data_IF_162577533034
#
_entry.id   IF_162577533034
#
_cell.length_a   1.000
_cell.length_b   1.000
_cell.length_c   1.000
_cell.angle_alpha   90.00
_cell.angle_beta   90.00
_cell.angle_gamma   90.00
#
_symmetry.space_group_name_H-M   'P 1'
#
loop_
_entity.id
_entity.type
_entity.pdbx_description
1 polymer ?
#
# COMPACT_ATOMS: atom_id res chain seq x y z
N UNK A 1 -1.05 27.85 -7.91
CA UNK A 1 -1.16 28.17 -6.44
C UNK A 1 0.40 27.60 -5.83
N UNK A 2 1.12 28.88 -4.81
CA UNK A 2 2.32 28.56 -4.00
C UNK A 2 1.85 27.93 -2.65
N UNK A 3 1.97 26.30 -2.41
CA UNK A 3 2.21 25.46 -1.18
C UNK A 3 3.17 25.59 -0.94
N UNK A 4 3.53 24.64 0.51
CA UNK A 4 4.32 24.91 0.95
C UNK A 4 5.04 23.21 1.17
N UNK A 5 6.16 22.69 0.21
CA UNK A 5 6.81 21.52 -0.12
C UNK A 5 7.36 20.94 1.79
N UNK A 6 7.10 20.42 2.68
CA UNK A 6 7.26 20.75 3.76
C UNK A 6 8.52 19.06 3.70
N UNK A 7 8.56 18.21 2.95
CA UNK A 7 9.68 17.43 2.30
C UNK A 7 11.25 17.91 2.05
N UNK A 8 10.42 19.20 1.58
CA UNK A 8 11.93 19.69 0.77
C UNK A 8 12.58 20.89 1.96
N UNK A 9 11.97 21.35 3.31
CA UNK A 9 12.80 22.16 4.21
C UNK A 9 13.86 21.55 4.52
N UNK A 10 14.59 22.62 4.84
CA UNK A 10 15.72 22.12 5.59
C UNK A 10 15.56 20.98 6.55
N UNK A 11 16.25 20.19 7.42
CA UNK A 11 16.44 19.38 8.32
C UNK A 11 16.16 20.69 9.43
N UNK A 12 16.10 19.40 10.56
CA UNK A 12 16.13 20.42 11.99
C UNK A 12 17.67 19.46 12.47
N UNK A 13 18.58 19.18 12.07
CA UNK A 13 19.45 18.79 11.74
C UNK A 13 20.62 19.17 10.80
N UNK A 14 22.09 19.66 12.04
CA UNK A 14 23.28 20.68 11.13
C UNK A 14 24.36 19.44 11.69
N UNK A 15 25.67 19.51 10.63
CA UNK A 15 26.62 18.95 10.86
C UNK A 15 26.91 17.46 10.69
N UNK A 16 25.70 16.86 10.13
CA UNK A 16 25.31 15.24 10.34
C UNK A 16 26.48 14.52 9.83
N UNK A 17 27.94 15.13 9.57
CA UNK A 17 28.64 14.22 8.50
C UNK A 17 29.97 14.68 9.94
N UNK A 18 29.45 14.94 11.14
CA UNK A 18 30.37 15.43 11.74
C UNK A 18 29.93 14.44 13.56
N UNK A 19 28.19 13.93 13.61
CA UNK A 19 27.62 12.93 14.25
C UNK A 19 28.47 11.63 14.28
N UNK A 20 28.74 10.91 15.78
CA UNK A 20 28.62 9.74 15.84
C UNK A 20 27.84 9.19 15.40
N UNK A 21 28.13 7.44 15.12
CA UNK A 21 27.33 6.42 14.49
C UNK A 21 25.73 6.45 15.74
N UNK A 22 26.08 6.74 17.18
CA UNK A 22 24.99 6.49 18.27
C UNK A 22 24.12 7.93 18.12
N UNK A 23 24.40 8.59 17.57
CA UNK A 23 23.94 10.32 17.45
C UNK A 23 23.21 10.37 16.67
N UNK A 24 23.89 9.51 15.20
CA UNK A 24 23.17 9.23 14.15
C UNK A 24 21.40 8.76 14.02
N UNK A 25 21.61 7.16 14.86
CA UNK A 25 20.76 6.26 15.09
C UNK A 25 19.43 6.79 15.91
N UNK A 26 20.25 7.34 17.46
CA UNK A 26 19.18 8.47 17.91
C UNK A 26 18.32 9.54 17.48
N UNK A 27 18.66 10.10 16.60
CA UNK A 27 18.63 11.38 15.93
C UNK A 27 16.86 11.01 14.80
N UNK A 28 17.91 9.87 13.75
CA UNK A 28 17.04 9.18 13.31
C UNK A 28 15.50 8.72 13.96
N UNK A 29 16.07 7.64 14.49
CA UNK A 29 15.22 7.03 15.65
C UNK A 29 13.80 8.13 16.17
N UNK A 30 14.67 8.91 16.73
CA UNK A 30 13.66 10.08 17.71
C UNK A 30 12.44 10.48 15.87
N UNK A 31 13.11 11.55 15.26
CA UNK A 31 12.16 11.70 14.12
C UNK A 31 11.41 10.90 13.48
N UNK A 32 11.73 9.08 13.29
CA UNK A 32 10.57 8.35 12.90
C UNK A 32 8.92 8.15 14.23
N UNK A 33 10.01 8.46 15.15
CA UNK A 33 8.78 7.88 16.44
C UNK A 33 7.50 9.35 15.68
N UNK A 34 7.96 10.39 15.26
CA UNK A 34 6.85 11.59 14.75
C UNK A 34 5.77 10.72 13.71
N UNK A 35 6.17 10.06 12.90
CA UNK A 35 5.44 9.80 11.51
C UNK A 35 4.14 8.71 12.12
N UNK A 36 3.92 7.69 13.11
CA UNK A 36 2.78 7.32 13.74
C UNK A 36 1.73 8.37 13.79
N UNK A 37 2.02 9.47 14.48
CA UNK A 37 1.19 10.68 14.87
C UNK A 37 0.89 11.62 14.00
N UNK A 38 1.54 11.33 12.89
CA UNK A 38 1.34 12.19 11.75
C UNK A 38 -0.10 11.47 11.16
N UNK A 39 0.58 10.03 11.13
CA UNK A 39 -0.32 9.10 9.91
C UNK A 39 -1.98 9.12 11.20
N UNK A 40 -1.91 9.21 12.03
CA UNK A 40 -3.10 9.06 13.48
C UNK A 40 -4.02 10.18 12.62
N UNK A 41 -3.72 11.44 12.42
CA UNK A 41 -4.20 12.53 12.28
C UNK A 41 -4.93 12.51 10.66
N UNK A 42 -4.51 11.31 10.00
CA UNK A 42 -4.91 11.36 8.52
C UNK A 42 -5.97 10.38 8.72
N UNK A 43 -6.58 9.57 9.69
CA UNK A 43 -7.23 8.47 9.65
C UNK A 43 -8.59 8.36 9.19
N UNK A 44 -9.34 9.64 9.44
CA UNK A 44 -10.40 10.23 8.32
C UNK A 44 -10.62 10.08 7.34
N UNK A 45 -9.35 10.36 6.40
CA UNK A 45 -9.27 10.49 4.91
C UNK A 45 -9.25 8.94 4.71
N UNK A 46 -8.28 8.47 5.42
CA UNK A 46 -8.02 6.57 4.88
C UNK A 46 -9.45 5.92 5.26
N UNK A 47 -10.22 6.23 6.33
CA UNK A 47 -11.02 5.46 6.46
C UNK A 47 -12.01 5.93 5.02
N UNK A 48 -12.42 7.31 5.00
CA UNK A 48 -13.07 7.46 3.44
C UNK A 48 -12.47 6.72 2.24
N UNK A 49 -11.44 6.90 1.42
CA UNK A 49 -11.02 6.04 0.77
C UNK A 49 -11.04 4.64 0.66
N UNK A 50 -10.94 4.06 2.07
CA UNK A 50 -10.91 2.50 2.15
C UNK A 50 -12.19 2.09 1.98
N UNK A 51 -13.37 2.69 2.50
CA UNK A 51 -15.04 2.88 1.84
C UNK A 51 -14.90 2.35 0.57
N UNK A 52 -14.56 3.93 -0.29
CA UNK A 52 -14.89 3.82 -1.63
C UNK A 52 -14.43 2.55 -2.44
N UNK A 53 -12.88 1.96 -1.80
CA UNK A 53 -11.91 0.99 -2.89
C UNK A 53 -13.13 -0.48 -2.26
N UNK A 54 -13.81 -0.46 -0.96
CA UNK A 54 -14.21 -1.84 -0.49
C UNK A 54 -15.75 -1.97 -0.95
N UNK A 55 -16.31 -0.47 -1.67
CA UNK A 55 -17.61 -0.59 -2.34
C UNK A 55 -16.76 -1.48 -4.00
N UNK A 56 -16.07 -0.73 -4.39
CA UNK A 56 -15.71 -0.66 -5.56
C UNK A 56 -15.48 -2.46 -5.68
N UNK A 57 -14.72 -2.64 -4.65
CA UNK A 57 -14.11 -4.31 -4.87
C UNK A 57 -14.81 -5.20 -4.55
N UNK A 58 -16.06 -4.75 -4.31
CA UNK A 58 -17.21 -5.81 -3.89
C UNK A 58 -18.05 -5.87 -5.33
N UNK A 59 -17.74 -4.75 -5.84
CA UNK A 59 -18.48 -4.71 -7.25
C UNK A 59 -17.79 -5.73 -8.54
N UNK A 60 -16.73 -6.49 -7.66
CA UNK A 60 -15.39 -6.73 -9.02
C UNK A 60 -14.70 -5.71 -9.54
N UNK A 61 -14.25 -4.51 -9.12
CA UNK A 61 -13.52 -3.83 -9.29
C UNK A 61 -11.98 -4.35 -8.46
N UNK A 62 -10.78 -3.56 -9.02
CA UNK A 62 -9.60 -4.06 -8.01
C UNK A 62 -9.09 -2.64 -7.65
N UNK A 63 -7.51 -2.42 -7.09
CA UNK A 63 -7.25 -1.72 -6.75
C UNK A 63 -5.75 -1.31 -7.07
N UNK A 64 -5.43 -0.27 -7.77
CA UNK A 64 -4.55 -0.03 -8.46
C UNK A 64 -3.53 1.32 -7.87
N UNK A 65 -2.02 0.41 -7.37
CA UNK A 65 -1.48 1.84 -7.13
C UNK A 65 -0.59 2.16 -8.50
N UNK A 66 0.04 3.36 -8.20
CA UNK A 66 0.70 4.26 -9.54
C UNK A 66 1.59 4.74 -8.46
N UNK A 67 2.89 5.17 -9.13
CA UNK A 67 4.11 6.03 -8.48
C UNK A 67 5.14 5.76 -8.70
N UNK A 68 6.24 6.71 -7.89
CA UNK A 68 7.56 6.85 -8.87
C UNK A 68 8.88 6.64 -7.85
N UNK A 69 9.62 6.12 -8.01
CA UNK A 69 10.95 6.02 -7.33
C UNK A 69 10.46 4.96 -5.70
N UNK A 70 11.19 5.37 -4.89
CA UNK A 70 10.16 4.66 -3.03
C UNK A 70 9.28 4.15 -3.48
N UNK A 71 8.53 5.94 -3.48
CA UNK A 71 6.57 5.30 -3.52
C UNK A 71 5.98 4.49 -4.50
N UNK A 72 6.10 4.64 -5.81
CA UNK A 72 5.94 2.82 -6.54
C UNK A 72 6.79 1.59 -6.01
N UNK A 73 7.47 1.59 -5.39
CA UNK A 73 7.97 0.18 -4.77
C UNK A 73 7.71 0.13 -3.49
N UNK A 74 6.74 1.32 -2.68
CA UNK A 74 6.18 0.57 -1.70
C UNK A 74 4.42 0.73 -2.19
N UNK A 75 3.53 0.76 -3.08
CA UNK A 75 2.71 0.19 -3.89
C UNK A 75 2.87 -1.24 -4.35
N UNK A 76 4.00 -1.24 -4.81
CA UNK A 76 4.39 -2.82 -5.27
C UNK A 76 4.61 -3.39 -4.14
N UNK A 77 5.02 -3.48 -3.36
CA UNK A 77 5.88 -4.40 -1.73
C UNK A 77 4.18 -4.76 -1.63
N UNK A 78 3.27 -3.52 -0.88
CA UNK A 78 2.33 -3.89 -0.56
C UNK A 78 0.98 -5.23 -1.10
N UNK A 79 0.90 -4.61 -3.01
CA UNK A 79 0.25 -5.22 -3.93
C UNK A 79 0.82 -6.57 -3.72
N UNK A 80 1.78 -7.03 -3.77
CA UNK A 80 2.56 -8.04 -3.78
C UNK A 80 2.28 -8.92 -2.56
N UNK A 81 1.94 -8.63 -1.57
CA UNK A 81 2.03 -9.43 0.15
C UNK A 81 0.14 -9.78 0.00
N UNK A 82 -0.66 -9.16 -0.97
CA UNK A 82 -2.19 -9.37 -0.46
C UNK A 82 -2.28 -10.84 -1.10
N UNK A 83 -2.21 -11.32 -2.27
CA UNK A 83 -2.11 -12.88 -2.39
C UNK A 83 -1.89 -13.93 -1.11
N UNK A 84 -0.13 -13.69 -1.12
CA UNK A 84 -0.21 -14.80 0.19
C UNK A 84 -0.46 -14.79 1.20
N UNK A 85 -1.03 -13.84 1.72
CA UNK A 85 -1.73 -13.02 3.05
C UNK A 85 -3.05 -13.93 2.99
N UNK A 86 -3.99 -13.45 1.81
CA UNK A 86 -5.36 -13.16 1.64
C UNK A 86 -6.23 -14.19 0.81
N UNK A 87 -5.13 -15.00 0.10
CA UNK A 87 -5.86 -15.85 -0.99
C UNK A 87 -6.27 -15.17 -1.97
N UNK A 88 -6.11 -13.59 -2.24
CA UNK A 88 -6.94 -13.02 -3.46
C UNK A 88 -6.38 -13.94 -5.11
N UNK A 89 -6.43 -13.52 -6.09
CA UNK A 89 -5.74 -13.35 -7.12
C UNK A 89 -5.25 -12.24 -7.00
N UNK A 90 -3.45 -12.67 -8.07
CA UNK A 90 -2.41 -11.49 -8.07
C UNK A 90 -2.86 -10.33 -8.82
N UNK A 91 -4.07 -10.47 -9.90
CA UNK A 91 -4.22 -9.09 -10.20
C UNK A 91 -5.53 -7.91 -9.83
N UNK A 92 -6.00 -8.36 -8.27
CA UNK A 92 -6.87 -7.71 -7.38
C UNK A 92 -6.65 -6.70 -7.13
N UNK A 93 -4.76 -6.47 -6.75
CA UNK A 93 -4.65 -5.20 -5.93
C UNK A 93 -2.75 -5.69 -7.06
N UNK A 94 -2.87 -3.92 -7.70
CA UNK A 94 -1.38 -3.76 -8.76
C UNK A 94 -0.70 -2.72 -8.38
N UNK A 95 0.64 -3.27 -8.17
CA UNK A 95 1.62 -1.89 -8.07
C UNK A 95 2.09 -1.64 -9.33
N UNK A 96 1.78 -0.31 -9.95
CA UNK A 96 2.92 0.19 -11.17
C UNK A 96 3.68 1.27 -10.35
N UNK A 97 5.34 1.37 -11.65
CA UNK A 97 5.52 1.93 -11.01
C UNK A 97 6.38 2.52 -12.60
N UNK A 98 6.71 4.12 -12.45
CA UNK A 98 6.63 4.70 -13.44
C UNK A 98 8.99 3.97 -13.93
N UNK A 99 8.88 3.49 -14.73
CA UNK A 99 9.58 2.86 -15.92
C UNK A 99 9.88 1.56 -15.61
N UNK A 100 8.76 1.01 -15.25
CA UNK A 100 8.39 -0.58 -15.42
C UNK A 100 9.02 -1.31 -14.32
N UNK A 101 9.44 -2.63 -14.25
CA UNK A 101 9.84 -3.86 -13.59
C UNK A 101 11.36 -3.13 -13.60
N UNK A 102 12.20 -2.97 -14.10
CA UNK A 102 13.73 -2.17 -13.89
C UNK A 102 13.33 -1.25 -13.14
N UNK A 103 12.60 -0.35 -12.79
CA UNK A 103 12.27 0.88 -11.95
C UNK A 103 12.27 0.19 -10.55
N UNK A 104 12.06 -0.96 -10.49
CA UNK A 104 11.70 -1.72 -8.94
C UNK A 104 13.58 -1.76 -8.44
N UNK A 105 14.37 -2.45 -9.14
CA UNK A 105 15.22 -2.39 -8.61
C UNK A 105 16.80 -1.56 -9.20
N UNK A 106 16.28 -0.77 -9.91
CA UNK A 106 17.66 0.58 -10.28
C UNK A 106 16.98 1.60 -10.74
N UNK A 107 16.98 2.83 -10.53
CA UNK A 107 16.35 3.90 -10.91
C UNK A 107 16.31 3.94 -12.52
N UNK A 108 15.16 4.71 -13.37
CA UNK A 108 14.83 4.97 -15.07
C UNK A 108 14.75 5.82 -14.49
N UNK A 109 15.76 6.85 -15.22
CA UNK A 109 15.99 8.35 -15.54
C UNK A 109 14.69 8.84 -16.55
N UNK A 110 14.35 9.82 -15.68
CA UNK A 110 13.16 11.12 -15.76
C UNK A 110 11.42 10.17 -16.22
N UNK A 111 11.86 8.52 -15.63
CA UNK A 111 10.15 8.15 -15.61
C UNK A 111 9.28 8.58 -15.19
N UNK A 112 9.76 9.45 -14.08
CA UNK A 112 9.20 10.00 -13.12
C UNK A 112 8.11 11.45 -13.79
N UNK A 113 9.17 12.13 -15.20
CA UNK A 113 8.27 13.37 -15.73
C UNK A 113 7.24 12.84 -16.29
N UNK A 114 7.15 11.57 -16.74
CA UNK A 114 6.16 11.23 -18.45
C UNK A 114 4.64 11.65 -17.65
N UNK A 115 4.39 12.45 -18.64
CA UNK A 115 2.94 12.42 -18.38
C UNK A 115 1.51 11.86 -19.01
N UNK A 116 1.99 11.17 -19.90
CA UNK A 116 1.29 10.08 -20.86
C UNK A 116 1.31 8.64 -20.51
N UNK A 117 2.44 8.42 -19.53
CA UNK A 117 2.75 6.37 -19.09
C UNK A 117 1.77 5.89 -18.24
N UNK A 118 1.76 6.90 -17.19
CA UNK A 118 1.06 6.10 -16.23
C UNK A 118 -0.72 5.88 -16.90
N UNK A 119 -1.30 6.69 -17.75
CA UNK A 119 -2.82 6.05 -18.17
C UNK A 119 -2.22 4.69 -18.75
N UNK A 120 -0.64 4.86 -20.03
CA UNK A 120 -1.01 3.75 -21.17
C UNK A 120 -0.44 2.44 -19.93
N UNK A 121 0.58 2.28 -19.07
CA UNK A 121 0.19 1.64 -18.07
C UNK A 121 -0.54 0.61 -17.47
N UNK A 122 -1.88 1.96 -16.58
CA UNK A 122 -3.36 0.92 -16.52
C UNK A 122 -3.92 0.55 -17.41
N UNK A 123 -3.83 1.37 -18.95
CA UNK A 123 -4.80 0.28 -20.12
C UNK A 123 -4.15 -0.90 -20.33
N UNK A 124 -2.84 -1.26 -20.44
CA UNK A 124 -2.49 -2.76 -20.48
C UNK A 124 -2.75 -3.36 -19.05
N UNK A 125 -3.10 -2.82 -18.08
CA UNK A 125 -3.82 -3.36 -17.13
C UNK A 125 -5.30 -3.93 -16.90
N UNK A 126 -5.97 -3.14 -18.44
CA UNK A 126 -7.13 -3.76 -18.81
C UNK A 126 -7.86 -2.44 -17.65
N UNK A 127 -7.91 -1.16 -16.94
CA UNK A 127 -8.66 -0.92 -16.40
C UNK A 127 -9.57 -0.43 -16.58
N UNK A 128 -10.85 0.04 -15.72
CA UNK A 128 -12.37 -0.20 -16.23
C UNK A 128 -12.71 1.27 -14.55
N UNK A 129 -13.87 1.48 -15.38
CA UNK A 129 -14.87 2.69 -14.23
C UNK A 129 -14.77 1.32 -12.94
N UNK A 130 -15.29 0.50 -12.85
CA UNK A 130 -15.12 -0.49 -11.59
C UNK A 130 -13.92 -0.38 -10.53
N UNK A 131 -12.80 0.27 -11.46
CA UNK A 131 -11.47 -0.22 -10.40
C UNK A 131 -11.12 1.09 -9.39
N UNK A 132 -10.43 0.87 -8.55
CA UNK A 132 -9.99 2.22 -7.86
C UNK A 132 -7.99 2.54 -8.35
N UNK A 133 -8.19 3.69 -8.55
CA UNK A 133 -6.58 4.33 -8.35
C UNK A 133 -6.12 4.75 -7.39
N UNK A 134 -4.94 4.97 -6.95
CA UNK A 134 -4.17 5.78 -6.13
C UNK A 134 -2.85 5.76 -6.24
N UNK A 135 -2.98 7.23 -6.09
CA UNK A 135 -1.58 8.34 -6.87
C UNK A 135 -0.72 8.05 -5.91
N UNK A 136 0.82 7.43 -5.75
CA UNK A 136 1.87 7.99 -4.53
C UNK A 136 3.15 8.76 -4.74
N UNK A 137 2.77 9.86 -3.97
CA UNK A 137 3.94 10.43 -4.18
C UNK A 137 4.10 11.65 -2.78
N UNK A 138 5.63 11.65 -2.35
CA UNK A 138 6.08 12.28 -0.88
C UNK A 138 5.82 13.29 -1.36
N UNK A 139 6.54 14.01 -2.22
CA UNK A 139 6.08 15.72 -2.92
C UNK A 139 4.87 16.20 -3.66
N UNK A 140 4.07 15.08 -3.80
CA UNK A 140 2.59 15.44 -4.21
C UNK A 140 2.76 16.48 -5.85
N UNK A 141 4.35 16.48 -6.44
CA UNK A 141 4.21 17.57 -7.63
C UNK A 141 4.83 16.11 -8.79
N UNK A 142 4.64 15.14 -8.29
CA UNK A 142 5.51 13.70 -9.77
C UNK A 142 4.15 13.70 -10.34
N UNK A 143 5.01 14.32 -12.19
CA UNK A 143 4.11 14.28 -13.05
C UNK A 143 3.21 13.17 -13.70
N UNK A 144 4.49 12.12 -13.59
CA UNK A 144 3.88 10.80 -14.16
C UNK A 144 2.41 10.42 -13.19
N UNK A 145 2.05 10.63 -11.82
CA UNK A 145 1.21 10.21 -10.87
C UNK A 145 0.16 10.90 -10.86
N UNK A 146 0.28 12.61 -11.14
CA UNK A 146 -0.97 13.78 -11.04
C UNK A 146 -1.23 13.52 -12.65
N UNK A 147 -1.21 13.11 -14.01
CA UNK A 147 -1.46 12.83 -15.20
C UNK A 147 -2.32 11.73 -15.14
N UNK A 148 -1.92 10.26 -14.55
CA UNK A 148 -2.24 9.12 -13.96
C UNK A 148 -4.01 9.35 -13.46
N UNK A 149 -4.25 9.78 -12.64
CA UNK A 149 -4.86 10.47 -11.66
C UNK A 149 -5.94 11.43 -12.18
N UNK A 150 -5.39 12.46 -12.99
CA UNK A 150 -6.30 13.06 -14.29
C UNK A 150 -7.12 12.15 -15.00
N UNK A 151 -6.23 11.60 -15.85
CA UNK A 151 -7.10 10.40 -16.66
C UNK A 151 -8.33 9.45 -16.06
N UNK A 152 -7.65 8.97 -14.82
CA UNK A 152 -8.29 8.01 -14.58
C UNK A 152 -9.50 9.09 -14.31
N UNK A 153 -9.65 10.12 -13.80
CA UNK A 153 -10.94 11.06 -13.16
C UNK A 153 -11.74 11.61 -14.74
N UNK A 154 -10.96 11.76 -15.55
CA UNK A 154 -11.32 12.41 -17.29
C UNK A 154 -12.62 10.85 -17.36
N UNK A 155 -12.24 9.40 -16.87
CA UNK A 155 -12.08 8.34 -17.13
C UNK A 155 -14.02 7.80 -16.52
N UNK A 156 -14.39 8.45 -15.31
CA UNK A 156 -14.95 8.21 -14.18
C UNK A 156 -14.34 7.10 -13.03
N UNK A 157 -13.08 6.86 -12.87
CA UNK A 157 -12.60 6.08 -11.98
C UNK A 157 -12.13 6.73 -11.10
N UNK A 158 -12.69 6.11 -9.82
CA UNK A 158 -12.03 6.60 -8.26
C UNK A 158 -10.91 6.51 -8.53
N UNK A 159 -10.61 7.56 -7.70
CA UNK A 159 -8.93 8.06 -7.22
C UNK A 159 -8.90 8.55 -5.92
N UNK A 160 -7.75 8.01 -5.77
CA UNK A 160 -7.22 8.46 -4.15
C UNK A 160 -5.87 8.69 -4.31
N UNK A 161 -5.45 9.36 -3.15
CA UNK A 161 -3.86 9.87 -3.29
C UNK A 161 -3.24 9.57 -1.53
N UNK A 162 -1.88 9.42 -1.82
CA UNK A 162 -0.92 9.27 -0.87
C UNK A 162 0.49 10.66 -0.91
N UNK A 163 0.22 11.69 -0.15
CA UNK A 163 1.41 12.68 -0.16
C UNK A 163 1.84 13.27 1.35
N UNK A 164 2.50 13.72 1.21
CA UNK A 164 3.06 14.19 2.39
C UNK A 164 2.88 16.10 2.07
N UNK A 165 2.52 16.69 1.92
CA UNK A 165 2.48 17.96 1.42
C UNK A 165 1.09 18.31 1.03
N UNK A 166 0.83 19.28 2.33
CA UNK A 166 -0.81 19.90 1.91
C UNK A 166 -0.93 20.63 0.96
N UNK A 167 -1.86 20.59 0.37
CA UNK A 167 -2.23 21.93 -0.96
C UNK A 167 -1.70 21.40 -2.06
N UNK A 168 -0.55 20.10 -2.10
CA UNK A 168 0.17 20.23 -3.20
C UNK A 168 -0.80 19.45 -4.46
N UNK A 169 -0.29 19.22 -5.97
CA UNK A 169 -0.95 19.35 -6.90
C UNK A 169 -1.56 17.92 -7.21
N UNK A 170 -1.22 17.03 -6.64
CA UNK A 170 -1.66 15.88 -6.52
C UNK A 170 -2.72 15.49 -5.43
N UNK A 171 -2.66 15.89 -4.23
CA UNK A 171 -3.77 16.12 -3.01
C UNK A 171 -5.01 16.90 -3.85
N UNK A 172 -4.78 18.04 -4.78
CA UNK A 172 -6.01 18.84 -5.43
C UNK A 172 -6.47 17.90 -6.57
N UNK A 173 -5.96 17.13 -7.52
CA UNK A 173 -6.50 15.91 -8.17
C UNK A 173 -7.36 14.74 -7.57
N UNK A 174 -6.37 13.99 -6.98
CA UNK A 174 -7.36 12.95 -6.05
C UNK A 174 -9.15 13.70 -5.40
N UNK A 175 -9.82 12.28 -5.80
CA UNK A 175 -11.06 12.80 -5.57
C UNK A 175 -10.90 12.07 -3.60
N UNK A 176 -10.28 11.79 -3.17
CA UNK A 176 -10.03 11.18 -2.04
C UNK A 176 -8.43 11.00 -1.36
N UNK A 177 -7.94 12.26 -1.26
CA UNK A 177 -6.35 12.27 -0.78
C UNK A 177 -6.78 11.96 0.56
N UNK A 178 -5.07 11.30 0.80
CA UNK A 178 -4.70 11.46 2.28
C UNK A 178 -3.37 12.05 1.78
N UNK A 179 -3.62 12.94 3.02
CA UNK A 179 -2.07 13.62 3.69
C UNK A 179 -1.64 13.51 4.92
N UNK A 180 -0.28 13.35 4.80
CA UNK A 180 0.13 12.93 6.02
C UNK A 180 1.61 13.86 6.11
N UNK A 181 1.41 15.20 6.83
CA UNK A 181 2.56 16.12 7.18
C UNK A 181 2.93 15.50 8.14
N UNK A 182 4.45 15.31 7.41
CA UNK A 182 5.93 14.43 8.51
C UNK A 182 6.65 15.44 8.84
N UNK A 183 6.97 17.04 8.22
CA UNK A 183 8.15 17.88 8.37
C UNK A 183 9.19 17.18 7.37
N UNK A 184 10.14 18.20 7.46
CA UNK A 184 11.32 17.93 7.13
C UNK A 184 11.78 16.83 7.49
N UNK A 185 12.84 15.99 6.34
CA UNK A 185 13.27 14.98 6.59
C UNK A 185 14.83 14.92 7.26
N UNK A 186 15.25 13.91 8.09
CA UNK A 186 16.33 13.69 8.39
C UNK A 186 17.32 14.24 7.74
N UNK A 187 17.61 13.64 6.63
CA UNK A 187 18.84 14.01 5.50
C UNK A 187 18.11 15.48 4.34
N UNK A 188 17.99 16.38 4.64
CA UNK A 188 17.04 17.37 3.56
C UNK A 188 16.74 16.45 1.97
N UNK A 189 15.19 16.94 2.23
CA UNK A 189 14.62 16.01 0.68
C UNK A 189 14.65 14.47 0.26
N UNK A 190 15.22 13.75 1.70
CA UNK A 190 15.33 12.94 1.55
C UNK A 190 14.16 11.87 2.31
N UNK A 191 12.98 11.79 1.01
CA UNK A 191 11.69 11.88 1.29
C UNK A 191 11.27 9.66 1.41
N UNK A 192 12.34 9.38 1.13
CA UNK A 192 12.35 7.58 1.50
C UNK A 192 12.27 7.64 3.06
N UNK A 193 12.88 8.40 3.40
CA UNK A 193 12.92 8.21 5.18
C UNK A 193 11.51 8.78 5.73
N UNK A 194 10.75 9.28 6.18
CA UNK A 194 9.69 9.69 7.27
C UNK A 194 8.81 9.74 6.30
N UNK A 195 8.48 10.37 5.11
CA UNK A 195 7.63 9.93 4.39
C UNK A 195 7.57 8.56 3.21
N UNK A 196 8.44 8.08 2.81
CA UNK A 196 8.06 6.74 2.76
C UNK A 196 7.99 5.64 4.10
N UNK A 197 8.03 5.80 4.78
CA UNK A 197 7.82 5.42 6.32
C UNK A 197 6.03 5.45 6.87
N UNK A 198 5.67 6.69 6.80
CA UNK A 198 4.15 6.85 6.18
C UNK A 198 3.23 6.58 5.28
N UNK A 199 4.28 6.61 4.18
CA UNK A 199 3.27 5.73 3.06
C UNK A 199 2.91 4.66 3.56
N UNK A 200 3.91 3.37 3.70
CA UNK A 200 4.39 2.34 4.04
C UNK A 200 3.06 1.73 5.21
N UNK A 201 2.69 2.78 6.23
CA UNK A 201 2.21 2.88 7.28
C UNK A 201 0.72 2.89 6.23
N UNK A 202 0.46 3.98 5.77
CA UNK A 202 -1.10 3.82 4.92
C UNK A 202 -1.32 2.66 4.22
N UNK A 203 -0.60 2.15 3.33
CA UNK A 203 -1.02 1.54 2.24
C UNK A 203 -1.21 0.22 2.92
N UNK A 204 -0.41 -0.27 4.31
CA UNK A 204 -0.71 -1.36 4.69
C UNK A 204 -2.02 -1.00 5.89
N UNK A 205 -2.47 -0.12 6.22
CA UNK A 205 -4.11 0.42 6.42
C UNK A 205 -4.92 0.15 5.49
N UNK A 206 -4.65 0.79 4.36
CA UNK A 206 -5.94 0.41 3.59
C UNK A 206 -5.74 -0.84 2.74
N UNK A 207 -4.71 -1.86 2.33
CA UNK A 207 -5.01 -3.09 1.75
C UNK A 207 -5.55 -3.91 3.00
N UNK A 208 -4.70 -3.88 4.40
CA UNK A 208 -5.41 -4.85 5.89
C UNK A 208 -7.20 -4.74 5.76
N UNK A 209 -7.35 -3.30 5.90
CA UNK A 209 -8.90 -2.60 6.48
C UNK A 209 -9.94 -3.15 4.89
N UNK A 210 -9.20 -2.96 3.92
CA UNK A 210 -10.07 -3.61 2.24
C UNK A 210 -9.93 -5.20 2.39
N UNK A 211 -9.27 -6.00 3.06
CA UNK A 211 -9.23 -7.22 3.12
C UNK A 211 -10.42 -7.96 4.18
N UNK A 212 -9.99 -7.14 5.18
CA UNK A 212 -10.94 -7.57 6.28
C UNK A 212 -12.41 -7.01 5.78
N UNK A 213 -12.65 -6.30 5.55
CA UNK A 213 -13.79 -6.27 4.88
C UNK A 213 -14.60 -6.77 3.47
N UNK A 214 -13.64 -7.41 2.76
CA UNK A 214 -14.04 -8.08 2.01
C UNK A 214 -14.34 -9.64 2.30
N UNK A 215 -13.95 -9.92 3.61
CA UNK A 215 -14.38 -11.22 4.21
C UNK A 215 -12.70 -11.86 4.07
N UNK A 216 -11.85 -11.42 4.10
CA UNK A 216 -10.30 -12.49 4.24
C UNK A 216 -10.05 -12.99 5.37
N UNK A 217 -10.50 -12.14 6.22
CA UNK A 217 -9.73 -12.78 7.23
C UNK A 217 -11.13 -13.06 9.00
N UNK A 218 -11.47 -13.93 9.93
CA UNK A 218 -12.39 -14.42 10.36
C UNK A 218 -11.33 -14.48 11.64
N UNK A 219 -11.81 -13.70 12.52
CA UNK A 219 -11.45 -13.08 13.94
C UNK A 219 -10.30 -12.35 13.74
N UNK A 220 -9.14 -12.71 14.09
CA UNK A 220 -7.99 -11.97 13.92
C UNK A 220 -6.87 -13.24 12.72
N UNK A 221 -7.29 -14.10 11.74
CA UNK A 221 -6.83 -14.85 11.17
C UNK A 221 -7.20 -15.11 9.89
N UNK A 222 -5.89 -15.13 9.27
CA UNK A 222 -5.92 -15.30 7.57
C UNK A 222 -6.01 -16.58 7.17
N UNK A 223 -7.53 -16.81 6.97
CA UNK A 223 -8.30 -18.27 6.99
C UNK A 223 -7.98 -18.64 5.34
N UNK A 224 -7.40 -17.75 4.80
CA UNK A 224 -7.78 -18.45 3.19
C UNK A 224 -6.25 -17.78 2.36
N UNK A 225 -5.17 -18.05 2.84
CA UNK A 225 -3.95 -17.30 3.08
C UNK A 225 -3.39 -18.72 1.87
N UNK A 226 -2.31 -17.94 1.11
CA UNK A 226 -1.73 -19.04 0.11
C UNK A 226 -1.03 -20.31 1.14
N UNK A 227 -0.86 -21.49 0.88
CA UNK A 227 -0.41 -22.34 1.54
C UNK A 227 1.03 -23.18 0.71
N UNK A 228 1.67 -21.75 0.14
CA UNK A 228 3.28 -21.88 -0.61
C UNK A 228 4.81 -21.84 0.14
N UNK A 229 4.51 -22.14 1.83
CA UNK A 229 5.59 -22.80 2.24
C UNK A 229 5.12 -24.20 3.37
N UNK A 230 6.04 -24.66 4.31
CA UNK A 230 5.36 -25.50 5.07
C UNK A 230 5.35 -24.54 6.71
N UNK A 231 5.52 -23.24 6.59
CA UNK A 231 5.40 -22.40 8.15
C UNK A 231 4.12 -22.44 7.65
N UNK A 232 3.21 -21.98 6.63
CA UNK A 232 2.18 -21.52 5.77
C UNK A 232 1.41 -22.81 6.12
N UNK A 233 1.79 -23.68 5.93
CA UNK A 233 0.88 -25.25 6.09
C UNK A 233 0.45 -25.57 7.55
N UNK A 234 1.70 -25.39 8.52
CA UNK A 234 1.92 -25.92 9.92
C UNK A 234 0.62 -24.84 10.36
N UNK A 235 0.61 -22.98 9.87
CA UNK A 235 -0.26 -22.27 10.57
C UNK A 235 -1.55 -22.69 10.24
N UNK A 236 -2.07 -22.97 8.68
CA UNK A 236 -3.12 -23.42 8.73
C UNK A 236 -3.68 -24.74 9.44
N UNK A 237 -2.90 -25.91 9.74
CA UNK A 237 -3.24 -26.83 10.16
C UNK A 237 -3.45 -26.67 11.88
N UNK A 238 -2.87 -25.84 12.17
CA UNK A 238 -3.03 -25.56 13.83
C UNK A 238 -4.80 -24.34 14.11
N UNK A 239 -4.61 -23.82 13.03
CA UNK A 239 -5.97 -22.91 12.76
C UNK A 239 -7.36 -23.95 12.70
N UNK A 240 -7.09 -24.95 12.06
CA UNK A 240 -8.21 -26.03 11.71
C UNK A 240 -8.32 -26.77 13.17
N UNK A 241 -7.32 -27.14 13.52
CA UNK A 241 -7.49 -27.94 15.01
C UNK A 241 -7.84 -27.30 15.94
N UNK A 242 -7.55 -25.67 15.85
CA UNK A 242 -8.45 -24.94 17.43
C UNK A 242 -9.86 -24.68 16.98
N UNK A 243 -10.40 -24.59 15.31
CA UNK A 243 -11.51 -24.20 15.03
C UNK A 243 -12.51 -25.49 15.45
N UNK A 244 -11.92 -26.58 14.90
CA UNK A 244 -12.73 -27.55 15.27
C UNK A 244 -12.79 -28.91 16.33
N UNK A 245 -11.43 -28.59 16.58
CA UNK A 245 -10.57 -29.51 17.46
C UNK A 245 -10.35 -30.81 17.76
N UNK A 246 -9.92 -31.04 16.63
CA UNK A 246 -9.21 -32.19 15.53
C UNK A 246 -8.03 -32.21 15.71
N UNK A 247 -7.12 -33.75 15.84
CA UNK A 247 -5.93 -33.93 15.41
C UNK A 247 -5.17 -33.34 14.53
N UNK A 248 -3.78 -33.40 14.60
CA UNK A 248 -3.04 -32.61 13.79
C UNK A 248 -2.89 -33.20 12.40
N UNK A 249 -3.42 -34.76 12.55
CA UNK A 249 -3.21 -35.73 11.32
C UNK A 249 -4.03 -35.31 10.42
N UNK A 250 -5.66 -35.12 11.35
CA UNK A 250 -7.23 -34.89 10.65
C UNK A 250 -7.17 -33.47 10.08
N UNK A 251 -6.21 -32.62 10.99
CA UNK A 251 -6.58 -31.24 10.45
C UNK A 251 -5.46 -31.31 9.60
N UNK A 252 -4.00 -31.77 8.82
CA UNK A 252 -3.39 -31.80 7.92
C UNK A 252 -4.42 -32.49 6.51
N UNK A 253 -4.67 -33.71 6.59
CA UNK A 253 -5.52 -34.05 5.68
C UNK A 253 -7.02 -33.32 5.35
N UNK A 254 -7.56 -32.87 6.39
CA UNK A 254 -8.43 -31.76 5.66
C UNK A 254 -7.62 -30.55 4.87
N UNK A 255 -7.05 -30.25 5.63
CA UNK A 255 -6.11 -28.85 4.59
C UNK A 255 -5.86 -28.79 3.45
N UNK A 256 -5.05 -30.15 3.17
CA UNK A 256 -4.75 -30.96 2.01
C UNK A 256 -6.06 -31.11 0.86
N UNK A 257 -6.66 -31.53 1.44
CA UNK A 257 -8.02 -32.25 0.40
C UNK A 257 -8.99 -30.89 0.46
N UNK A 258 -9.16 -29.68 1.10
CA UNK A 258 -10.20 -28.22 0.63
C UNK A 258 -8.89 -27.52 0.26
N UNK A 259 -7.98 -27.21 0.11
CA UNK A 259 -6.59 -26.65 0.03
C UNK A 259 -7.10 -24.89 0.87
N UNK A 260 -7.41 -24.67 1.93
CA UNK A 260 -7.53 -23.11 2.81
C UNK A 260 -8.39 -24.01 3.96
N UNK A 261 -8.01 -23.20 4.67
CA UNK A 261 -8.48 -23.72 6.26
C UNK A 261 -10.28 -23.21 6.18
N UNK A 262 -10.54 -22.20 5.49
CA UNK A 262 -12.03 -21.53 5.36
C UNK A 262 -12.84 -22.68 4.86
N UNK A 263 -12.41 -23.53 3.74
CA UNK A 263 -13.16 -24.82 2.97
C UNK A 263 -12.87 -25.85 3.88
N UNK A 264 -11.86 -26.15 4.60
CA UNK A 264 -11.90 -27.34 5.13
C UNK A 264 -12.65 -27.22 6.61
N UNK A 265 -12.92 -26.10 7.59
CA UNK A 265 -13.53 -25.89 8.68
C UNK A 265 -15.07 -25.90 8.17
N UNK A 266 -15.33 -25.41 6.84
CA UNK A 266 -16.66 -25.33 6.67
C UNK A 266 -17.14 -26.99 5.76
N UNK A 267 -16.62 -27.56 5.64
CA UNK A 267 -16.79 -29.13 5.08
C UNK A 267 -16.32 -30.23 6.07
N UNK A 268 -16.27 -30.06 7.23
CA UNK A 268 -15.86 -31.03 8.13
C UNK A 268 -16.89 -31.56 8.99
N UNK A 269 -18.16 -30.86 8.95
CA UNK A 269 -19.43 -31.18 9.42
C UNK A 269 -20.44 -31.44 8.24
N UNK A 270 -19.97 -31.63 7.30
CA UNK A 270 -20.86 -32.06 6.06
C UNK A 270 -20.53 -34.01 5.78
#
# INVERSE_FOLDING_TARGET
>A
MNFTKTTEQASNYEHLEKMSVEELLYNINNEDKTVPLAVAKALPQIATLVSQIVTKMKLGGRLFYIGAGTSGRLGIVDASECPPTFGVPFDLVNGIIAGGDKAIRRAVENAEDHTTQAWIDLQENNITENDVVIGIAASGTTPYVIAGLEKCNENNIVTGCITCNAGSPLALTAQFPIVVVVGPEFVTGSSRMKAGTAQKLVLNMISTAAMIQLGKVKGNKMVDMQLSNDKLVDRGVKMIMEEIAVSYETASELLRKYGSVRKAVANYNL
#
